data_IF_960635961940
#
_entry.id   IF_960635961940
#
_cell.length_a   1.000
_cell.length_b   1.000
_cell.length_c   1.000
_cell.angle_alpha   90.00
_cell.angle_beta   90.00
_cell.angle_gamma   90.00
#
_symmetry.space_group_name_H-M   'P 1'
#
loop_
_entity.id
_entity.type
_entity.pdbx_description
1 polymer ?
#
# COMPACT_ATOMS: atom_id res chain seq x y z
N UNK A 1 -6.68 -25.11 -2.48
CA UNK A 1 -5.12 -24.36 -2.13
C UNK A 1 -4.94 -23.28 -2.62
N UNK A 2 -4.39 -22.29 -1.77
CA UNK A 2 -4.15 -21.04 -2.78
C UNK A 2 -2.69 -21.16 -3.30
N UNK A 3 -2.91 -20.69 -4.88
CA UNK A 3 -1.56 -20.74 -6.03
C UNK A 3 -1.67 -19.05 -5.63
N UNK A 4 -1.95 -18.23 -5.86
CA UNK A 4 -1.86 -17.09 -6.02
C UNK A 4 -1.93 -16.10 -4.99
N UNK A 5 -0.91 -14.72 -4.82
CA UNK A 5 -1.39 -13.61 -4.04
C UNK A 5 -1.30 -12.47 -4.68
N UNK A 6 -2.08 -11.35 -4.21
CA UNK A 6 -2.27 -10.21 -4.35
C UNK A 6 -2.58 -9.09 -3.13
N UNK A 7 -1.88 -7.95 -3.40
CA UNK A 7 -2.01 -6.92 -2.24
C UNK A 7 -2.69 -5.52 -2.19
N UNK A 8 -3.10 -5.50 -1.29
CA UNK A 8 -3.89 -4.15 -1.71
C UNK A 8 -3.25 -3.13 -0.30
N UNK A 9 -3.02 -1.93 -0.81
CA UNK A 9 -2.32 -0.80 0.30
C UNK A 9 -2.37 0.26 -0.19
N UNK A 10 -2.23 1.46 0.66
CA UNK A 10 -2.03 2.78 0.32
C UNK A 10 -0.64 3.43 -0.52
N UNK A 11 -0.55 4.25 -1.37
CA UNK A 11 1.08 4.01 -1.38
C UNK A 11 1.67 4.33 0.15
N UNK A 12 2.95 4.05 -0.11
CA UNK A 12 4.13 4.34 1.09
C UNK A 12 3.40 3.57 2.47
N UNK A 13 2.41 2.59 2.23
CA UNK A 13 2.27 1.67 3.52
C UNK A 13 3.25 0.68 3.40
N UNK A 14 4.22 -0.06 2.21
CA UNK A 14 4.86 -1.09 2.42
C UNK A 14 4.45 -2.07 1.92
N UNK A 15 3.64 -2.02 0.74
CA UNK A 15 3.27 -3.11 -0.47
C UNK A 15 4.56 -3.61 -0.88
N UNK A 16 5.55 -3.15 -1.15
CA UNK A 16 6.44 -4.03 -1.75
C UNK A 16 7.71 -4.63 -0.93
N UNK A 17 7.40 -3.93 0.30
CA UNK A 17 8.12 -5.01 1.58
C UNK A 17 7.39 -6.23 1.67
N UNK A 18 6.27 -6.60 2.33
CA UNK A 18 5.34 -7.49 1.92
C UNK A 18 5.78 -8.38 0.42
N UNK A 19 5.23 -7.75 -0.50
CA UNK A 19 5.58 -8.32 -1.55
C UNK A 19 7.06 -9.10 -1.89
N UNK A 20 8.17 -8.61 -1.96
CA UNK A 20 9.39 -8.90 -1.84
C UNK A 20 9.14 -10.51 -0.28
N UNK A 21 8.88 -10.03 0.81
CA UNK A 21 8.44 -10.87 1.98
C UNK A 21 8.01 -12.26 1.47
N UNK A 22 6.71 -12.03 0.55
CA UNK A 22 6.47 -13.46 0.28
C UNK A 22 6.74 -14.26 -0.45
N UNK A 23 7.55 -13.40 -2.10
CA UNK A 23 7.95 -13.77 -2.92
C UNK A 23 9.23 -14.42 -1.88
N UNK A 24 9.91 -14.14 -1.67
CA UNK A 24 11.33 -14.68 -0.95
C UNK A 24 10.63 -16.13 0.22
N UNK A 25 9.47 -16.24 1.05
CA UNK A 25 9.61 -17.08 1.77
C UNK A 25 8.66 -18.37 1.55
N UNK A 26 7.39 -18.21 0.34
CA UNK A 26 6.34 -18.80 -0.13
C UNK A 26 6.19 -19.09 -1.43
N UNK A 27 5.41 -20.36 -2.12
CA UNK A 27 5.54 -21.15 -3.18
C UNK A 27 4.25 -20.32 -4.06
N UNK A 28 4.03 -19.57 -3.98
CA UNK A 28 2.85 -19.01 -4.65
C UNK A 28 2.98 -17.47 -5.08
N UNK A 29 2.68 -17.30 -6.20
CA UNK A 29 2.35 -16.03 -7.68
C UNK A 29 2.06 -15.17 -7.31
N UNK A 30 2.40 -14.14 -7.60
CA UNK A 30 2.20 -12.80 -7.29
C UNK A 30 1.20 -12.78 -8.72
N UNK A 31 -0.39 -12.03 -8.33
CA UNK A 31 -1.23 -11.77 -9.52
C UNK A 31 -1.70 -10.00 -9.17
N UNK A 32 -1.77 -9.53 -10.33
CA UNK A 32 -2.74 -8.50 -10.58
C UNK A 32 -4.16 -8.45 -11.01
N UNK A 33 -4.33 -9.79 -11.33
CA UNK A 33 -5.89 -9.70 -11.93
C UNK A 33 -7.19 -9.35 -11.48
N UNK A 34 -7.22 -8.88 -9.87
CA UNK A 34 -7.90 -8.49 -9.26
C UNK A 34 -7.73 -6.99 -8.97
N UNK A 35 -7.12 -6.04 -9.51
CA UNK A 35 -6.42 -4.62 -9.81
C UNK A 35 -5.17 -4.49 -9.08
N UNK A 36 -4.57 -3.31 -9.56
CA UNK A 36 -2.87 -3.10 -8.87
C UNK A 36 -3.45 -2.84 -7.72
N UNK A 37 -2.33 -2.39 -6.66
CA UNK A 37 -2.60 -2.90 -5.23
C UNK A 37 -2.88 -1.00 -5.02
N UNK A 38 -2.20 -0.36 -5.77
CA UNK A 38 -2.68 0.79 -5.31
C UNK A 38 -4.08 1.98 -5.32
N UNK A 39 -4.64 0.84 -6.52
CA UNK A 39 -5.99 1.52 -7.53
C UNK A 39 -6.64 0.26 -6.86
N UNK A 40 -7.13 -0.59 -5.70
CA UNK A 40 -8.36 -1.52 -5.49
C UNK A 40 -9.46 -0.69 -5.24
N UNK A 41 -10.17 -1.61 -5.73
CA UNK A 41 -11.46 -1.34 -4.99
C UNK A 41 -12.62 -1.20 -6.47
N UNK A 42 -12.26 -1.27 -7.57
CA UNK A 42 -13.10 -1.21 -8.52
C UNK A 42 -13.32 -2.27 -9.71
N UNK A 43 -11.87 -3.43 -9.48
CA UNK A 43 -12.41 -4.54 -9.83
C UNK A 43 -13.27 -5.63 -9.69
N UNK A 44 -13.57 -6.54 -10.29
CA UNK A 44 -14.11 -7.49 -10.19
C UNK A 44 -13.82 -8.30 -8.92
N UNK A 45 -13.90 -9.60 -8.00
CA UNK A 45 -13.36 -10.05 -7.38
C UNK A 45 -13.83 -11.41 -7.43
N UNK A 46 -14.53 -11.74 -8.50
CA UNK A 46 -15.13 -13.35 -9.42
C UNK A 46 -14.32 -14.14 -8.95
N UNK A 47 -14.21 -14.98 -9.33
CA UNK A 47 -12.82 -16.86 -9.13
C UNK A 47 -12.03 -16.05 -8.15
N UNK A 48 -12.04 -15.57 -7.13
CA UNK A 48 -11.05 -15.50 -6.10
C UNK A 48 -10.42 -16.71 -5.10
N UNK A 49 -11.20 -17.41 -5.56
CA UNK A 49 -11.08 -18.69 -4.32
C UNK A 49 -9.45 -19.72 -4.09
N UNK A 50 -8.61 -19.20 -4.87
CA UNK A 50 -7.52 -19.77 -5.47
C UNK A 50 -6.33 -18.49 -4.76
N UNK A 51 -7.12 -17.44 -4.56
CA UNK A 51 -6.02 -16.28 -4.73
C UNK A 51 -5.67 -15.92 -3.07
N UNK A 52 -5.04 -15.71 -2.22
CA UNK A 52 -4.83 -14.96 -0.96
C UNK A 52 -4.78 -13.08 -1.01
N UNK A 53 -5.55 -12.58 -0.59
CA UNK A 53 -5.25 -11.23 -0.19
C UNK A 53 -5.35 -10.64 0.52
N UNK A 54 -4.15 -10.08 0.27
CA UNK A 54 -3.28 -9.04 1.65
C UNK A 54 -3.15 -7.83 1.89
N UNK A 55 -4.12 -6.99 2.53
CA UNK A 55 -4.69 -5.89 2.52
C UNK A 55 -2.91 -5.33 4.09
N UNK A 56 -2.59 -4.33 3.64
CA UNK A 56 -1.90 -4.17 4.43
C UNK A 56 -1.64 -2.31 4.54
N UNK A 57 -1.31 -2.47 6.18
CA UNK A 57 -2.07 -0.83 6.32
C UNK A 57 -0.64 0.07 7.19
N UNK A 58 -0.84 0.53 7.61
CA UNK A 58 1.17 1.91 8.17
C UNK A 58 0.31 2.48 9.15
N UNK A 59 0.83 3.11 10.19
CA UNK A 59 0.62 3.97 11.10
C UNK A 59 0.39 5.60 10.79
N UNK A 60 -0.94 6.18 10.81
CA UNK A 60 -0.95 7.16 9.56
C UNK A 60 -0.17 8.24 9.81
N UNK A 61 0.58 8.62 10.96
CA UNK A 61 1.74 9.47 10.88
C UNK A 61 3.04 9.16 10.07
N UNK A 62 3.21 7.86 10.49
CA UNK A 62 4.90 7.42 9.23
C UNK A 62 4.04 7.27 8.21
N UNK A 63 2.96 7.00 7.70
CA UNK A 63 2.69 7.19 6.22
C UNK A 63 2.41 7.97 5.77
N UNK A 64 1.84 8.97 6.02
CA UNK A 64 1.77 10.83 6.23
C UNK A 64 3.28 11.33 5.39
N UNK A 65 3.85 11.03 6.49
CA UNK A 65 5.15 11.39 6.38
C UNK A 65 6.24 10.84 5.50
N UNK A 66 6.04 9.63 5.50
CA UNK A 66 6.85 8.88 4.25
C UNK A 66 5.70 8.92 2.69
N UNK A 67 4.34 9.68 2.86
CA UNK A 67 4.14 9.83 1.30
C UNK A 67 4.44 11.42 1.06
N UNK A 68 4.37 12.47 2.19
CA UNK A 68 5.05 13.63 1.81
C UNK A 68 6.71 13.97 1.71
N UNK A 69 7.19 12.79 1.78
CA UNK A 69 9.06 12.54 1.57
C UNK A 69 9.26 12.49 0.66
N UNK A 70 8.37 11.26 -0.18
CA UNK A 70 8.03 11.04 -1.26
C UNK A 70 6.73 10.89 -1.99
N UNK A 71 6.13 11.61 -2.81
CA UNK A 71 5.29 12.08 -3.44
C UNK A 71 4.43 11.29 -4.53
N UNK A 72 4.92 10.10 -4.24
CA UNK A 72 4.92 9.36 -6.16
C UNK A 72 3.46 9.63 -6.50
N UNK A 73 3.45 10.12 -7.75
CA UNK A 73 2.13 10.07 -8.33
C UNK A 73 1.19 11.07 -8.06
N UNK A 74 1.74 11.91 -6.96
CA UNK A 74 0.68 12.87 -6.29
C UNK A 74 1.12 14.42 -7.19
N UNK A 75 0.15 15.10 -7.15
CA UNK A 75 -0.59 16.48 -7.82
C UNK A 75 0.94 17.56 -6.90
N UNK A 76 1.30 18.80 -7.53
CA UNK A 76 2.11 19.34 -6.51
C UNK A 76 1.29 19.96 -5.63
N UNK A 77 2.01 20.23 -4.39
CA UNK A 77 1.63 21.07 -3.33
C UNK A 77 2.93 21.91 -2.58
N UNK A 78 2.59 23.13 -2.32
CA UNK A 78 3.71 23.91 -2.21
C UNK A 78 4.25 23.68 -0.28
N UNK A 79 3.69 23.00 0.62
CA UNK A 79 3.88 22.74 1.94
C UNK A 79 2.93 22.03 2.33
N UNK A 80 3.31 21.51 3.92
CA UNK A 80 2.25 20.62 4.73
C UNK A 80 0.71 20.70 4.69
N UNK A 81 0.54 22.44 4.38
CA UNK A 81 -0.45 22.68 4.85
C UNK A 81 -1.53 22.14 3.31
N UNK A 82 -0.83 22.47 2.02
CA UNK A 82 -1.48 22.25 0.54
C UNK A 82 -1.38 20.49 0.63
N UNK A 83 -0.48 19.71 1.25
CA UNK A 83 -0.55 18.46 1.21
C UNK A 83 -1.89 17.43 2.39
N UNK A 84 -2.14 18.58 2.94
CA UNK A 84 -3.28 17.83 3.87
C UNK A 84 -4.65 18.38 3.70
N UNK A 85 -4.69 19.41 2.64
CA UNK A 85 -5.87 20.03 2.93
C UNK A 85 -6.30 20.65 0.87
N UNK A 86 -5.28 20.32 0.15
CA UNK A 86 -5.85 20.23 -0.79
C UNK A 86 -6.83 18.53 -1.72
N UNK A 87 -7.18 18.74 -3.17
CA UNK A 87 -7.96 17.63 -3.29
C UNK A 87 -6.70 16.54 -3.54
N UNK A 88 -6.96 15.37 -3.16
CA UNK A 88 -6.30 14.21 -3.07
C UNK A 88 -6.34 13.49 -4.11
N UNK A 89 -5.81 13.56 -5.31
CA UNK A 89 -5.66 12.67 -7.06
C UNK A 89 -4.40 12.19 -7.54
N UNK A 90 -4.18 11.29 -8.01
CA UNK A 90 -2.63 10.79 -8.77
C UNK A 90 -2.70 11.92 -10.14
N UNK A 91 -1.31 11.22 -10.26
CA UNK A 91 -0.79 12.33 -11.92
C UNK A 91 0.16 11.49 -12.43
N UNK A 92 0.16 10.90 -13.64
CA UNK A 92 1.82 10.82 -14.38
C UNK A 92 2.29 11.62 -14.39
N UNK A 93 3.17 11.96 -13.31
CA UNK A 93 4.20 12.99 -13.00
C UNK A 93 5.57 11.64 -13.10
N UNK A 94 6.48 12.62 -14.60
CA UNK A 94 7.84 12.19 -14.21
C UNK A 94 8.24 12.47 -13.12
N UNK A 95 8.74 11.56 -12.21
CA UNK A 95 10.04 12.08 -10.72
C UNK A 95 10.99 12.33 -11.44
N UNK A 96 11.80 13.36 -11.81
CA UNK A 96 13.23 13.30 -12.69
C UNK A 96 13.93 12.42 -12.14
N UNK A 97 14.05 11.65 -10.97
CA UNK A 97 15.11 10.67 -10.81
C UNK A 97 14.73 9.63 -11.66
N UNK A 98 13.85 9.26 -11.84
CA UNK A 98 13.66 8.14 -12.72
C UNK A 98 13.13 8.59 -14.37
N UNK A 99 12.91 9.47 -14.71
CA UNK A 99 12.67 9.98 -16.60
C UNK A 99 13.42 9.31 -16.96
N UNK A 100 14.43 8.38 -16.93
CA UNK A 100 15.71 7.69 -17.91
C UNK A 100 15.24 6.40 -17.82
N UNK A 101 13.75 5.79 -16.99
CA UNK A 101 14.03 4.31 -16.96
C UNK A 101 12.57 3.77 -17.77
N UNK A 102 12.17 4.45 -18.52
CA UNK A 102 11.22 4.27 -19.89
C UNK A 102 11.59 4.40 -21.14
N UNK A 103 12.24 3.17 -21.64
CA UNK A 103 12.50 2.91 -23.00
C UNK A 103 11.65 2.23 -23.45
N UNK A 104 10.78 3.32 -25.14
CA UNK A 104 9.33 2.86 -25.24
C UNK A 104 9.14 1.56 -25.37
N UNK A 105 8.13 0.85 -24.61
CA UNK A 105 6.91 0.44 -24.51
C UNK A 105 6.06 0.96 -25.17
N UNK A 106 6.29 0.71 -26.97
CA UNK A 106 5.39 0.73 -27.83
C UNK A 106 4.07 0.92 -27.62
N UNK A 107 2.87 1.70 -27.36
CA UNK A 107 1.97 1.61 -27.48
C UNK A 107 0.89 2.09 -26.23
N UNK A 108 1.64 2.94 -25.34
CA UNK A 108 0.74 3.52 -24.30
C UNK A 108 1.75 5.04 -23.92
N UNK A 109 1.49 5.64 -24.60
CA UNK A 109 1.79 7.24 -23.85
C UNK A 109 0.59 7.56 -23.54
N UNK A 110 0.92 7.37 -21.76
CA UNK A 110 0.46 8.25 -20.85
C UNK A 110 0.42 9.79 -20.88
N UNK A 111 0.08 10.41 -21.15
CA UNK A 111 0.82 12.05 -21.16
C UNK A 111 0.62 12.15 -19.06
N UNK A 112 2.20 13.01 -19.61
CA UNK A 112 2.67 13.35 -18.48
C UNK A 112 1.88 14.58 -17.94
N UNK A 113 1.75 14.27 -16.63
CA UNK A 113 0.81 15.05 -15.76
C UNK A 113 -0.91 14.95 -16.14
N UNK A 114 -0.87 13.38 -16.53
CA UNK A 114 -2.81 13.31 -16.15
C UNK A 114 -3.25 12.69 -15.48
N UNK A 115 -3.98 12.83 -14.86
CA UNK A 115 -4.43 12.11 -14.09
C UNK A 115 -4.80 10.54 -14.23
N UNK A 116 -4.48 10.19 -13.29
CA UNK A 116 -4.39 8.52 -12.97
C UNK A 116 -5.62 8.14 -12.18
N UNK A 117 -7.37 7.84 -13.19
CA UNK A 117 -8.57 7.71 -12.96
C UNK A 117 -8.82 6.98 -11.91
N UNK A 118 -8.12 5.39 -12.47
CA UNK A 118 -7.79 4.62 -11.96
C UNK A 118 -7.68 4.72 -9.85
N UNK A 119 -7.29 5.63 -9.53
CA UNK A 119 -6.45 6.30 -8.03
C UNK A 119 -8.09 6.95 -7.59
N UNK A 120 -9.17 7.28 -8.18
CA UNK A 120 -9.94 8.15 -7.70
C UNK A 120 -10.92 7.27 -6.30
N UNK A 121 -11.63 8.22 -5.81
CA UNK A 121 -12.51 7.53 -4.70
C UNK A 121 -13.24 6.43 -5.44
N UNK A 122 -13.54 5.07 -4.49
CA UNK A 122 -13.67 3.94 -4.97
C UNK A 122 -15.13 3.55 -5.11
N UNK A 123 -15.59 4.41 -4.17
CA UNK A 123 -17.08 4.77 -3.61
C UNK A 123 -18.02 5.49 -4.90
N UNK A 124 -16.90 7.34 -5.36
CA UNK A 124 -17.85 7.87 -5.51
C UNK A 124 -17.52 8.52 -7.49
N UNK A 125 -16.36 7.84 -7.81
CA UNK A 125 -15.55 7.96 -8.74
C UNK A 125 -14.62 9.34 -9.05
N UNK A 126 -15.03 10.46 -8.11
CA UNK A 126 -14.69 11.79 -7.79
C UNK A 126 -13.09 11.70 -7.22
N UNK A 127 -12.80 12.73 -7.47
CA UNK A 127 -11.33 13.04 -6.56
C UNK A 127 -11.63 13.05 -4.98
N UNK A 128 -10.90 12.65 -4.38
CA UNK A 128 -10.60 12.88 -2.65
C UNK A 128 -10.92 14.40 -2.63
N UNK A 129 -11.64 14.56 -1.55
CA UNK A 129 -11.79 16.04 -0.91
C UNK A 129 -10.19 16.53 -0.34
N UNK A 130 -9.30 15.61 0.31
CA UNK A 130 -8.38 15.51 0.75
C UNK A 130 -7.59 14.05 0.88
N UNK A 131 -6.19 13.83 1.93
CA UNK A 131 -5.79 12.86 1.77
C UNK A 131 -6.65 11.76 3.38
N UNK A 132 -6.96 12.80 4.17
CA UNK A 132 -7.81 11.90 5.05
C UNK A 132 -8.74 11.66 4.38
N UNK A 133 -9.97 12.13 3.37
CA UNK A 133 -10.70 11.29 3.19
C UNK A 133 -10.49 9.86 2.29
N UNK A 134 -9.24 10.24 1.57
CA UNK A 134 -8.61 9.02 0.82
C UNK A 134 -8.32 7.87 1.96
N UNK A 135 -7.68 8.16 2.81
CA UNK A 135 -6.86 7.04 4.18
C UNK A 135 -8.31 6.55 4.34
N UNK A 136 -9.21 7.39 4.75
CA UNK A 136 -10.36 6.42 5.29
C UNK A 136 -11.47 5.51 4.67
N UNK A 137 -11.47 6.19 3.40
CA UNK A 137 -12.21 5.36 2.44
C UNK A 137 -11.40 3.80 2.15
N UNK A 138 -10.25 4.18 1.80
CA UNK A 138 -9.54 3.03 1.70
C UNK A 138 -8.73 2.43 2.68
N UNK A 139 -9.43 3.06 3.58
CA UNK A 139 -9.14 1.97 5.18
C UNK A 139 -9.57 1.18 5.72
N UNK A 140 -11.05 2.14 5.20
CA UNK A 140 -12.74 1.36 5.41
C UNK A 140 -13.20 0.36 4.53
N UNK A 141 -12.43 0.40 3.16
CA UNK A 141 -12.53 -0.87 2.26
C UNK A 141 -11.68 -1.93 2.68
N UNK A 142 -10.28 -1.68 3.14
CA UNK A 142 -9.62 -3.49 3.52
C UNK A 142 -10.16 -3.41 4.94
N UNK A 143 -10.57 -3.01 5.90
CA UNK A 143 -11.15 -3.49 7.18
C UNK A 143 -12.48 -3.94 7.02
N UNK A 144 -13.30 -3.16 6.28
CA UNK A 144 -15.03 -3.70 6.68
C UNK A 144 -15.34 -4.37 5.38
N UNK A 145 -15.21 -3.83 4.65
CA UNK A 145 -15.79 -4.50 2.99
C UNK A 145 -14.60 -5.95 2.55
N UNK A 146 -13.40 -5.64 2.59
CA UNK A 146 -12.63 -6.86 2.18
C UNK A 146 -12.87 -8.28 2.79
N UNK A 147 -12.93 -8.44 4.01
CA UNK A 147 -13.79 -9.67 4.66
C UNK A 147 -14.55 -10.32 4.52
N UNK A 148 -15.55 -9.16 3.48
CA UNK A 148 -16.99 -9.85 3.21
C UNK A 148 -16.70 -10.31 1.69
N UNK A 149 -15.96 -9.83 1.21
CA UNK A 149 -16.33 -9.84 -0.24
C UNK A 149 -15.18 -11.42 -1.02
N UNK A 150 -14.45 -12.00 -0.13
CA UNK A 150 -13.59 -12.88 -0.76
C UNK A 150 -12.94 -13.95 0.89
N UNK A 151 -12.77 -15.18 0.83
CA UNK A 151 -12.80 -16.06 1.20
C UNK A 151 -11.16 -16.21 1.66
N UNK A 152 -10.32 -15.77 1.14
CA UNK A 152 -9.25 -15.77 1.40
C UNK A 152 -8.70 -14.45 1.86
N UNK A 153 -8.90 -13.59 3.06
CA UNK A 153 -8.14 -12.02 3.43
C UNK A 153 -7.49 -12.12 4.79
N UNK A 154 -7.06 -11.14 4.31
CA UNK A 154 -5.97 -10.95 5.67
C UNK A 154 -5.02 -9.48 5.46
N UNK A 155 -6.13 -8.53 6.67
CA UNK A 155 -5.27 -7.46 6.70
C UNK A 155 -4.22 -7.26 7.86
N UNK A 156 -3.07 -6.86 7.50
CA UNK A 156 -1.98 -7.00 8.74
C UNK A 156 -1.20 -5.29 8.64
N UNK A 157 -0.71 -4.87 9.92
CA UNK A 157 -0.09 -3.75 9.67
C UNK A 157 1.48 -3.79 9.10
N UNK A 158 1.75 -3.03 8.83
CA UNK A 158 3.22 -2.53 8.31
C UNK A 158 4.54 -2.73 9.29
N UNK A 159 3.79 -2.32 10.80
CA UNK A 159 4.83 -2.84 11.98
C UNK A 159 4.84 -3.66 12.18
N UNK A 160 4.18 -4.92 12.17
CA UNK A 160 3.84 -6.15 12.72
C UNK A 160 4.54 -6.76 12.25
N UNK A 161 4.48 -6.74 10.24
CA UNK A 161 5.64 -7.28 9.40
C UNK A 161 7.40 -6.88 9.69
N UNK A 162 7.23 -5.66 10.34
CA UNK A 162 8.87 -4.83 10.69
C UNK A 162 9.37 -5.59 11.39
N UNK A 163 8.41 -5.29 12.78
CA UNK A 163 9.18 -5.75 14.04
C UNK A 163 8.83 -7.26 14.43
N UNK A 164 7.53 -8.32 14.10
CA UNK A 164 7.48 -9.52 14.12
C UNK A 164 7.52 -10.25 13.02
N UNK A 165 8.45 -9.69 12.10
CA UNK A 165 8.81 -10.25 10.79
C UNK A 165 8.52 -12.34 10.80
N UNK A 166 9.31 -13.00 11.55
CA UNK A 166 9.36 -13.99 11.45
C UNK A 166 7.33 -14.44 11.66
N UNK A 167 7.36 -13.91 13.01
CA UNK A 167 6.07 -14.49 13.53
C UNK A 167 4.76 -14.12 12.62
N UNK A 168 4.65 -12.81 11.65
CA UNK A 168 3.96 -12.06 11.04
C UNK A 168 3.99 -13.61 9.57
N UNK A 169 5.16 -13.86 8.98
CA UNK A 169 4.92 -14.49 8.13
C UNK A 169 4.53 -16.12 8.34
N UNK A 170 4.57 -16.82 9.44
CA UNK A 170 4.43 -17.39 10.15
C UNK A 170 2.67 -17.79 10.42
N UNK A 171 2.37 -16.68 10.60
CA UNK A 171 0.81 -16.28 10.93
C UNK A 171 0.08 -16.21 9.57
N UNK A 172 1.00 -16.04 8.51
CA UNK A 172 -0.28 -15.90 7.55
C UNK A 172 0.30 -17.66 6.98
N UNK A 173 1.32 -18.02 6.96
CA UNK A 173 1.65 -19.93 6.73
C UNK A 173 0.22 -20.11 7.59
N UNK A 174 0.33 -20.57 8.45
CA UNK A 174 -0.46 -21.51 9.34
C UNK A 174 -1.74 -20.97 8.71
N UNK A 175 -2.63 -19.65 8.82
CA UNK A 175 -4.09 -19.33 8.54
C UNK A 175 -4.29 -19.96 7.22
N UNK A 176 -3.80 -19.99 5.96
CA UNK A 176 -3.81 -19.93 4.63
C UNK A 176 -3.23 -21.02 4.11
N UNK A 177 -2.72 -21.92 5.00
CA UNK A 177 -2.17 -23.29 4.79
C UNK A 177 -0.82 -23.55 2.89
N UNK A 178 -0.19 -22.08 3.12
CA UNK A 178 0.64 -21.78 1.99
C UNK A 178 1.88 -22.44 2.35
N UNK A 179 2.38 -22.70 1.11
CA UNK A 179 3.78 -23.91 1.56
C UNK A 179 4.58 -23.01 1.71
N UNK A 180 6.22 -23.13 1.97
CA UNK A 180 7.31 -22.15 2.15
C UNK A 180 8.28 -22.91 0.78
N UNK A 181 8.96 -22.12 0.15
CA UNK A 181 10.35 -22.12 0.12
C UNK A 181 11.09 -22.92 0.29
N UNK A 182 11.43 -22.44 1.96
CA UNK A 182 12.68 -23.26 3.17
C UNK A 182 12.28 -23.05 3.82
N UNK A 183 12.50 -24.13 4.82
CA UNK A 183 12.61 -24.73 6.32
C UNK A 183 12.35 -23.42 6.87
N UNK A 184 13.01 -22.58 6.59
CA UNK A 184 13.12 -21.47 7.46
C UNK A 184 12.62 -19.99 7.25
N UNK A 185 12.01 -18.92 7.65
CA UNK A 185 11.52 -17.93 7.34
C UNK A 185 12.83 -16.88 7.03
N UNK A 186 13.13 -16.52 5.99
CA UNK A 186 14.22 -16.01 5.36
C UNK A 186 14.00 -14.55 5.19
N UNK A 187 14.53 -13.45 6.22
CA UNK A 187 14.77 -12.01 5.96
C UNK A 187 14.92 -11.12 5.31
N UNK A 188 14.57 -10.54 4.84
CA UNK A 188 14.77 -9.33 3.54
C UNK A 188 16.28 -8.39 3.93
N UNK A 189 17.51 -8.84 3.10
CA UNK A 189 18.40 -8.32 3.31
C UNK A 189 18.79 -7.13 2.58
N UNK A 190 18.14 -7.19 1.56
CA UNK A 190 18.16 -6.02 0.01
C UNK A 190 16.79 -5.27 0.31
N UNK A 191 16.89 -3.63 -0.04
CA UNK A 191 15.68 -2.79 -0.53
C UNK A 191 15.42 -3.35 -2.35
N UNK A 192 14.20 -3.79 -2.33
CA UNK A 192 14.37 -5.03 -3.32
C UNK A 192 14.83 -4.94 -4.14
N UNK A 193 14.62 -5.43 -5.39
CA UNK A 193 15.85 -6.57 -6.11
C UNK A 193 17.59 -6.18 -5.82
N UNK A 194 17.33 -4.77 -5.50
CA UNK A 194 19.10 -4.39 -5.48
C UNK A 194 19.80 -5.01 -4.35
N UNK A 195 20.98 -5.67 -4.73
CA UNK A 195 21.05 -6.55 -3.75
C UNK A 195 22.61 -5.49 -3.21
N UNK A 196 22.64 -4.29 -4.13
CA UNK A 196 23.52 -3.39 -4.05
C UNK A 196 23.41 -2.23 -2.66
N UNK A 197 21.72 -2.89 -2.28
CA UNK A 197 21.34 -1.80 -1.70
C UNK A 197 20.63 -2.23 -0.42
N UNK A 198 21.48 -2.53 1.09
CA UNK A 198 20.80 -3.27 2.48
C UNK A 198 19.66 -2.34 2.28
N UNK A 199 18.40 -3.48 2.72
CA UNK A 199 17.17 -2.97 3.41
C UNK A 199 17.67 -2.15 4.87
N UNK A 200 16.91 -1.29 4.78
CA UNK A 200 16.83 0.03 6.07
C UNK A 200 15.26 0.10 6.35
N UNK A 201 15.59 0.07 8.20
CA UNK A 201 14.01 0.64 8.33
C UNK A 201 14.57 2.43 8.31
N UNK A 202 13.73 3.14 7.35
CA UNK A 202 13.78 4.89 7.55
C UNK A 202 13.69 4.97 9.08
N UNK A 203 14.51 6.04 9.59
CA UNK A 203 15.27 7.04 10.77
C UNK A 203 14.45 7.84 10.91
N UNK A 204 13.06 7.97 11.06
CA UNK A 204 13.13 9.08 12.20
C UNK A 204 12.50 10.67 11.87
N UNK A 205 12.93 11.34 10.52
CA UNK A 205 12.62 12.57 9.71
C UNK A 205 11.43 12.86 9.95
N UNK A 206 10.59 13.39 11.26
CA UNK A 206 9.29 13.98 11.02
C UNK A 206 9.66 15.35 9.98
N UNK A 207 8.32 15.56 8.87
CA UNK A 207 8.27 16.60 8.04
C UNK A 207 6.49 16.89 8.45
N UNK A 208 6.05 16.08 9.05
CA UNK A 208 4.44 16.22 9.02
C UNK A 208 3.99 15.93 10.40
N UNK A 209 3.99 17.39 11.57
CA UNK A 209 3.42 16.90 12.58
C UNK A 209 2.42 16.23 13.18
N UNK A 210 2.73 15.06 14.01
CA UNK A 210 1.62 14.28 14.27
C UNK A 210 0.97 15.11 15.25
N UNK A 211 0.73 16.34 16.12
CA UNK A 211 0.03 17.13 16.43
C UNK A 211 -0.36 17.33 15.60
N UNK A 212 -0.64 18.18 14.31
CA UNK A 212 -1.12 18.69 13.34
C UNK A 212 -2.42 17.91 12.93
N UNK A 213 -1.97 16.38 12.29
CA UNK A 213 -2.24 15.15 12.12
C UNK A 213 -3.24 14.89 13.29
N UNK A 214 -3.63 14.57 14.06
CA UNK A 214 -3.89 14.19 15.22
C UNK A 214 -5.69 15.33 15.06
N UNK A 215 -4.72 16.84 15.45
CA UNK A 215 -6.15 17.78 15.69
C UNK A 215 -7.19 18.57 14.24
N UNK A 216 -6.01 17.74 13.08
CA UNK A 216 -6.92 18.29 11.93
C UNK A 216 -8.40 17.64 11.45
N UNK A 217 -8.95 18.53 11.61
CA UNK A 217 -10.53 18.13 11.59
C UNK A 217 -11.25 17.12 11.17
N UNK A 218 -10.76 16.66 9.61
CA UNK A 218 -11.03 15.54 8.99
C UNK A 218 -10.31 14.23 9.13
N UNK A 219 -9.59 14.39 10.26
CA UNK A 219 -8.96 13.28 10.98
C UNK A 219 -10.26 12.01 11.37
N UNK A 220 -10.06 10.94 11.03
CA UNK A 220 -11.23 10.12 11.43
C UNK A 220 -10.23 8.92 12.70
N UNK A 221 -10.17 8.62 13.80
CA UNK A 221 -9.84 8.00 14.92
C UNK A 221 -10.87 7.03 14.59
N UNK A 222 -11.45 6.98 14.18
CA UNK A 222 -12.57 5.08 14.62
C UNK A 222 -11.84 4.41 13.59
N UNK A 223 -11.34 4.45 12.68
CA UNK A 223 -10.66 3.19 12.01
C UNK A 223 -9.25 2.89 12.59
N UNK A 224 -8.63 3.44 12.50
CA UNK A 224 -7.25 3.80 13.32
C UNK A 224 -7.11 3.17 14.45
N UNK A 225 -8.39 3.55 15.78
CA UNK A 225 -8.24 2.62 16.85
C UNK A 225 -8.54 1.28 16.64
N UNK A 226 -9.56 0.78 15.55
CA UNK A 226 -10.02 -0.79 15.08
C UNK A 226 -8.56 -1.27 14.70
N UNK A 227 -7.45 -0.40 14.31
CA UNK A 227 -6.49 -0.91 13.68
C UNK A 227 -5.25 -0.73 14.46
N UNK A 228 -5.71 -0.61 15.47
CA UNK A 228 -4.80 -0.54 16.89
C UNK A 228 -3.56 0.52 17.13
N UNK A 229 -3.88 1.45 16.04
CA UNK A 229 -2.41 2.92 16.16
C UNK A 229 -3.04 4.34 16.75
N UNK A 230 -4.20 4.04 17.85
CA UNK A 230 -4.19 4.87 18.54
C UNK A 230 -5.19 4.58 19.84
#
# INVERSE_FOLDING_TARGET
>A
MIKNYTIYGERASGTHFLEEAINQNFDIDITWKFGWKHFFGHDSLNNAKETLFIGIVRDPYQWMNSLYKKPWHLEYFNDVSGFLNNEFYSVNNENPKWAHLKENVKGITKKLNSEIIEDRNIKTGERYKNIFECREVKLDYLYNEMPSLVDNYILIRYEDLRDNYVNSLTNIENKFKIKRLNNQILNIEYYKKNKNKKFVISSGDVKVDPFIIKNHSDFKENIEKQLGYL
#
